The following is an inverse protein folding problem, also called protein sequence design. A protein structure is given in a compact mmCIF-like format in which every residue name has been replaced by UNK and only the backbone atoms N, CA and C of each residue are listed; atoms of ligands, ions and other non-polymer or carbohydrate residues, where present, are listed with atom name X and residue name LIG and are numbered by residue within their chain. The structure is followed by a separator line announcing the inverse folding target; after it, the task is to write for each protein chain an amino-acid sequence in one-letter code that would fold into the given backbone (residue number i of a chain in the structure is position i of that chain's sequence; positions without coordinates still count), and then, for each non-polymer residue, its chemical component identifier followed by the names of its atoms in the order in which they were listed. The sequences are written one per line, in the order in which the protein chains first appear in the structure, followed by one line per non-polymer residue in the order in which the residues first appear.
data_IF_658080949715
#
_entry.id   IF_658080949715
#
_cell.length_a   1.000
_cell.length_b   1.000
_cell.length_c   1.000
_cell.angle_alpha   90.00
_cell.angle_beta   90.00
_cell.angle_gamma   90.00
#
_symmetry.space_group_name_H-M   'P 1'
#
loop_
_entity.id
_entity.type
_entity.pdbx_description
1 polymer ?
#
# COMPACT_ATOMS: atom_id res chain seq x y z
N UNK A 1 -15.14 27.72 -80.67
CA UNK A 1 -16.36 27.30 -80.77
C UNK A 1 -17.67 28.31 -80.66
N UNK A 2 -18.05 27.92 -81.87
CA UNK A 2 -19.60 28.72 -81.11
C UNK A 2 -20.78 27.83 -81.17
N UNK A 3 -20.79 28.03 -79.68
CA UNK A 3 -22.55 27.74 -78.49
C UNK A 3 -23.40 27.91 -79.30
N UNK A 4 -24.83 27.71 -79.53
CA UNK A 4 -25.67 28.12 -80.08
C UNK A 4 -26.50 28.93 -79.15
N UNK A 5 -26.97 30.07 -79.79
CA UNK A 5 -27.40 31.26 -79.43
C UNK A 5 -29.11 30.49 -79.22
N UNK A 6 -29.33 29.80 -77.99
CA UNK A 6 -31.09 29.64 -77.81
C UNK A 6 -31.60 31.17 -77.32
N UNK A 7 -32.29 31.58 -77.76
CA UNK A 7 -33.32 32.50 -77.60
C UNK A 7 -34.42 32.09 -77.38
N UNK A 8 -34.41 32.58 -76.14
CA UNK A 8 -35.90 31.75 -74.79
C UNK A 8 -36.72 33.67 -74.70
N UNK A 9 -37.98 33.22 -74.84
CA UNK A 9 -39.06 35.02 -74.81
C UNK A 9 -38.56 34.95 -73.06
N UNK A 10 -37.88 35.54 -72.13
CA UNK A 10 -37.92 36.58 -70.81
C UNK A 10 -39.06 35.94 -70.27
N UNK A 11 -40.91 36.28 -70.69
CA UNK A 11 -41.76 36.45 -69.71
C UNK A 11 -42.00 34.90 -70.01
N UNK A 12 -41.91 33.66 -70.44
CA UNK A 12 -42.31 32.32 -70.21
C UNK A 12 -40.87 31.86 -69.47
N UNK A 13 -39.72 32.54 -69.22
CA UNK A 13 -38.62 31.69 -68.91
C UNK A 13 -38.62 32.53 -67.33
N UNK A 14 -39.56 33.57 -66.87
CA UNK A 14 -39.43 34.17 -66.08
C UNK A 14 -40.81 33.29 -65.01
N UNK A 15 -41.46 32.83 -65.92
CA UNK A 15 -42.63 31.76 -64.71
C UNK A 15 -42.06 30.69 -64.40
N UNK A 16 -41.37 29.83 -65.12
CA UNK A 16 -40.78 28.81 -64.47
C UNK A 16 -39.86 28.67 -63.70
N UNK A 17 -38.67 29.92 -63.12
CA UNK A 17 -37.99 30.23 -62.32
C UNK A 17 -38.61 30.59 -60.85
N UNK A 18 -39.84 30.64 -60.88
CA UNK A 18 -40.33 30.76 -59.92
C UNK A 18 -40.57 30.35 -58.33
N UNK A 19 -40.21 28.66 -59.28
CA UNK A 19 -40.66 27.63 -58.61
C UNK A 19 -39.44 27.24 -57.82
N UNK A 20 -38.12 27.78 -58.25
CA UNK A 20 -37.13 27.64 -57.22
C UNK A 20 -36.87 28.68 -56.68
N UNK A 21 -35.86 28.38 -55.24
CA UNK A 21 -35.55 29.46 -54.11
C UNK A 21 -34.44 29.90 -54.49
N UNK A 22 -33.44 29.24 -55.11
CA UNK A 22 -32.13 29.97 -55.68
C UNK A 22 -31.69 29.13 -57.01
N UNK A 23 -30.90 30.06 -57.33
CA UNK A 23 -30.84 29.68 -58.80
C UNK A 23 -29.06 30.02 -59.57
N UNK A 24 -28.16 29.38 -59.65
CA UNK A 24 -26.76 29.31 -60.03
C UNK A 24 -27.20 29.70 -61.56
N UNK A 25 -26.14 30.78 -62.43
CA UNK A 25 -25.75 30.73 -63.68
C UNK A 25 -24.59 30.66 -63.88
N UNK A 26 -23.85 29.66 -64.73
CA UNK A 26 -22.64 30.13 -65.29
C UNK A 26 -23.00 29.88 -66.66
N UNK A 27 -21.94 31.25 -66.63
CA UNK A 27 -21.59 31.56 -68.67
C UNK A 27 -22.75 32.15 -69.45
N UNK A 28 -23.97 32.81 -68.90
CA UNK A 28 -24.67 33.37 -69.77
C UNK A 28 -24.33 34.55 -70.24
N UNK A 29 -24.93 35.09 -71.19
CA UNK A 29 -24.68 36.12 -71.88
C UNK A 29 -26.16 36.80 -71.87
N UNK A 30 -26.79 37.79 -70.84
CA UNK A 30 -28.17 38.79 -71.00
C UNK A 30 -28.17 39.91 -71.91
N UNK A 31 -28.84 39.91 -72.79
CA UNK A 31 -28.87 41.27 -73.22
C UNK A 31 -29.70 42.08 -74.00
N UNK A 32 -30.29 42.77 -72.74
CA UNK A 32 -30.99 43.97 -72.64
C UNK A 32 -31.17 44.95 -72.76
N UNK A 33 -32.64 45.37 -73.83
CA UNK A 33 -32.47 46.88 -74.89
C UNK A 33 -33.22 47.24 -74.03
N UNK A 34 -33.69 47.42 -72.83
CA UNK A 34 -34.22 48.65 -72.04
C UNK A 34 -34.53 47.75 -70.53
N UNK A 35 -33.39 47.96 -69.62
CA UNK A 35 -33.94 48.42 -68.40
C UNK A 35 -33.13 47.73 -67.58
N UNK A 36 -32.93 48.16 -66.36
CA UNK A 36 -31.38 48.27 -65.15
C UNK A 36 -31.61 46.89 -64.60
N UNK A 37 -30.59 46.45 -64.16
CA UNK A 37 -30.02 45.35 -63.47
C UNK A 37 -29.12 46.05 -62.08
N UNK A 38 -29.90 46.10 -60.99
CA UNK A 38 -29.02 46.28 -59.29
C UNK A 38 -28.32 44.60 -59.05
N UNK A 39 -27.44 44.62 -59.20
CA UNK A 39 -26.92 43.37 -58.52
C UNK A 39 -26.25 44.01 -56.67
N UNK A 40 -27.08 42.97 -55.77
CA UNK A 40 -26.68 43.42 -54.07
C UNK A 40 -25.23 42.14 -53.85
N UNK A 41 -24.28 42.60 -54.38
CA UNK A 41 -22.51 41.65 -53.87
C UNK A 41 -23.31 41.30 -52.79
N UNK A 42 -23.05 39.95 -52.29
CA UNK A 42 -22.70 39.21 -50.85
C UNK A 42 -21.36 40.06 -50.37
N UNK A 43 -21.19 40.18 -48.96
CA UNK A 43 -20.68 40.76 -48.26
C UNK A 43 -19.46 38.88 -48.51
N UNK A 44 -18.23 39.29 -48.32
CA UNK A 44 -17.30 38.28 -48.55
C UNK A 44 -17.25 38.74 -46.95
N UNK A 45 -17.47 37.28 -46.05
CA UNK A 45 -17.05 37.26 -44.62
C UNK A 45 -15.81 36.87 -44.37
N UNK A 46 -14.86 37.88 -44.06
CA UNK A 46 -13.29 37.06 -43.83
C UNK A 46 -13.55 35.42 -43.17
N UNK A 47 -12.93 35.10 -43.77
CA UNK A 47 -12.41 33.40 -43.10
C UNK A 47 -11.81 33.55 -41.44
N UNK A 48 -11.35 34.46 -41.47
CA UNK A 48 -10.58 34.96 -40.37
C UNK A 48 -11.82 35.34 -38.64
N UNK A 49 -13.17 35.26 -39.26
CA UNK A 49 -14.21 35.42 -38.63
C UNK A 49 -14.65 34.19 -37.91
N UNK A 50 -14.80 32.84 -38.78
CA UNK A 50 -14.44 31.75 -38.49
C UNK A 50 -13.44 30.84 -37.42
N UNK A 51 -12.53 31.92 -37.51
CA UNK A 51 -11.43 30.95 -36.77
C UNK A 51 -11.42 31.74 -35.14
N UNK A 52 -11.93 32.43 -34.95
CA UNK A 52 -12.74 33.14 -33.89
C UNK A 52 -13.86 32.93 -32.99
N UNK A 53 -14.26 32.29 -34.11
CA UNK A 53 -15.81 31.20 -33.92
C UNK A 53 -15.50 29.80 -33.18
N UNK A 54 -14.49 29.35 -34.05
CA UNK A 54 -14.22 28.00 -33.75
C UNK A 54 -12.80 27.86 -32.68
N UNK A 55 -12.86 29.23 -32.17
CA UNK A 55 -11.93 28.89 -30.26
C UNK A 55 -13.26 28.98 -29.58
N UNK A 56 -14.04 28.14 -29.68
CA UNK A 56 -15.19 28.07 -28.48
C UNK A 56 -13.89 27.88 -27.36
N UNK A 57 -14.67 28.82 -26.79
CA UNK A 57 -13.71 28.67 -25.18
C UNK A 57 -13.82 27.24 -24.73
N UNK A 58 -12.72 26.25 -25.29
CA UNK A 58 -13.29 24.51 -24.15
C UNK A 58 -13.18 25.01 -22.78
N UNK A 59 -14.46 24.94 -22.68
CA UNK A 59 -14.52 25.19 -20.71
C UNK A 59 -14.04 23.52 -20.38
N UNK A 60 -12.99 23.29 -20.31
CA UNK A 60 -12.25 22.39 -19.18
C UNK A 60 -12.92 22.00 -18.31
N UNK A 61 -13.98 21.22 -17.94
CA UNK A 61 -14.93 20.79 -16.77
C UNK A 61 -13.54 20.78 -15.44
N UNK A 62 -13.93 21.52 -14.34
CA UNK A 62 -13.57 21.39 -13.52
C UNK A 62 -13.12 19.68 -12.94
N UNK A 63 -11.52 19.38 -13.07
CA UNK A 63 -11.71 17.84 -12.37
C UNK A 63 -11.59 17.95 -10.95
N UNK A 64 -12.89 16.86 -11.16
CA UNK A 64 -12.73 16.06 -9.29
C UNK A 64 -12.71 14.98 -9.03
N UNK A 65 -11.79 14.15 -8.61
CA UNK A 65 -11.22 13.29 -8.24
C UNK A 65 -12.68 12.21 -7.66
N UNK A 66 -12.42 11.13 -8.48
CA UNK A 66 -13.88 10.14 -7.83
C UNK A 66 -13.51 9.90 -6.85
N UNK A 67 -14.29 10.18 -5.83
CA UNK A 67 -14.18 9.71 -4.29
C UNK A 67 -14.98 8.48 -3.75
N UNK A 68 -14.71 7.18 -3.87
CA UNK A 68 -15.20 6.39 -2.91
C UNK A 68 -15.97 5.89 -1.52
N UNK A 69 -16.97 6.56 -0.90
CA UNK A 69 -17.49 6.55 -0.07
C UNK A 69 -17.27 4.97 0.78
N UNK A 70 -16.56 4.59 2.00
CA UNK A 70 -16.40 3.61 2.55
C UNK A 70 -17.15 3.30 3.82
N UNK A 71 -18.03 2.23 3.51
CA UNK A 71 -18.80 1.62 4.92
C UNK A 71 -18.44 1.60 6.51
N UNK A 72 -17.22 1.10 6.40
CA UNK A 72 -16.10 0.84 7.75
C UNK A 72 -14.82 1.85 7.38
N UNK A 73 -14.69 1.57 8.18
CA UNK A 73 -13.36 1.95 8.24
C UNK A 73 -12.36 0.84 9.11
N UNK A 74 -10.95 0.82 8.84
CA UNK A 74 -10.24 0.09 9.36
C UNK A 74 -10.09 0.17 11.04
N UNK A 75 -10.10 -1.01 11.78
CA UNK A 75 -9.58 -0.27 13.26
C UNK A 75 -8.33 0.02 13.37
N UNK A 76 -8.16 0.94 14.27
CA UNK A 76 -6.58 1.01 14.86
C UNK A 76 -6.45 0.87 15.90
N UNK A 77 -5.24 -0.31 15.60
CA UNK A 77 -4.23 -0.96 16.76
C UNK A 77 -3.27 -0.12 17.27
N UNK A 78 -2.87 0.51 18.46
CA UNK A 78 -2.00 0.41 19.94
C UNK A 78 -0.71 -0.15 19.88
N UNK A 79 0.19 -0.01 19.20
CA UNK A 79 1.40 -0.84 19.76
C UNK A 79 2.48 -0.15 21.10
N UNK A 80 2.58 -1.08 22.12
CA UNK A 80 2.90 0.04 23.55
C UNK A 80 1.98 0.64 24.15
N UNK A 81 2.28 0.58 25.59
CA UNK A 81 1.96 1.30 26.65
C UNK A 81 2.87 2.62 27.52
N UNK A 82 2.60 3.60 27.99
CA UNK A 82 3.24 4.21 28.50
C UNK A 82 3.28 3.97 30.06
N UNK A 83 3.65 4.82 30.48
CA UNK A 83 3.73 4.68 32.45
C UNK A 83 2.51 4.89 32.88
N UNK A 84 1.65 5.67 32.00
CA UNK A 84 0.14 6.01 32.36
C UNK A 84 -0.79 5.08 31.87
N UNK A 85 -0.62 4.26 31.08
CA UNK A 85 -0.81 2.44 30.76
C UNK A 85 -0.62 1.79 31.46
N UNK A 86 0.24 1.33 32.31
CA UNK A 86 0.87 0.89 32.90
C UNK A 86 1.91 0.15 32.35
N UNK A 87 2.35 0.78 31.36
CA UNK A 87 3.27 -0.46 30.47
C UNK A 87 4.89 0.85 30.61
N UNK A 88 5.83 0.75 29.88
CA UNK A 88 7.20 1.60 30.21
C UNK A 88 7.43 2.11 29.09
N UNK A 89 7.12 2.09 27.78
CA UNK A 89 7.30 2.00 26.66
C UNK A 89 7.56 3.80 26.77
N UNK A 90 8.17 4.77 25.76
CA UNK A 90 8.75 6.07 26.07
C UNK A 90 7.87 6.40 24.47
N UNK A 91 7.80 5.52 23.51
CA UNK A 91 7.13 5.90 22.41
C UNK A 91 5.96 4.54 21.92
N UNK A 92 4.84 5.22 21.48
CA UNK A 92 3.61 4.63 21.17
C UNK A 92 3.68 4.48 20.11
N UNK A 93 2.78 3.76 19.32
CA UNK A 93 2.88 3.70 17.92
C UNK A 93 1.42 3.29 17.67
N UNK A 94 0.47 3.71 16.89
CA UNK A 94 -0.64 3.29 16.19
C UNK A 94 -0.84 2.92 14.63
N UNK A 95 -1.15 1.67 14.40
CA UNK A 95 -1.34 1.56 12.77
C UNK A 95 -3.15 1.29 12.53
N UNK A 96 -3.53 0.71 11.25
CA UNK A 96 -4.64 0.83 10.86
C UNK A 96 -5.47 2.35 11.24
N UNK A 97 -6.75 2.43 10.88
CA UNK A 97 -7.61 3.81 10.79
C UNK A 97 -7.24 4.32 9.54
N UNK A 98 -7.59 3.27 8.46
CA UNK A 98 -7.50 3.40 6.52
C UNK A 98 -8.97 3.60 6.84
N UNK A 99 -9.56 4.76 6.08
CA UNK A 99 -11.41 4.96 5.58
C UNK A 99 -11.21 4.59 4.07
N UNK A 100 -10.43 4.12 3.48
CA UNK A 100 -10.35 3.97 1.70
C UNK A 100 -8.85 2.90 1.31
N UNK A 101 -8.72 2.76 0.45
CA UNK A 101 -7.53 2.11 -0.40
C UNK A 101 -6.20 3.15 -0.05
N UNK A 102 -5.03 2.18 -0.03
CA UNK A 102 -3.70 3.30 0.01
C UNK A 102 -3.54 4.14 -1.09
N UNK A 103 -3.03 5.91 -0.12
CA UNK A 103 -3.05 6.60 -1.05
C UNK A 103 -3.93 6.95 -2.08
N UNK A 104 -5.01 6.57 -1.99
CA UNK A 104 -6.01 7.05 -2.73
C UNK A 104 -6.73 8.37 -2.84
N UNK A 105 -7.27 8.62 -3.83
CA UNK A 105 -7.30 10.47 -3.56
C UNK A 105 -8.96 10.34 -2.88
N UNK A 106 -9.20 11.23 -1.32
CA UNK A 106 -10.23 10.93 -0.24
C UNK A 106 -10.00 9.90 0.50
N UNK A 107 -9.08 9.32 0.78
CA UNK A 107 -8.37 8.38 1.37
C UNK A 107 -7.76 9.05 2.50
N UNK A 108 -8.26 8.95 3.93
CA UNK A 108 -7.55 9.29 5.50
C UNK A 108 -6.88 8.04 5.43
N UNK A 109 -5.19 8.12 5.62
CA UNK A 109 -4.37 7.17 6.17
C UNK A 109 -4.13 7.90 7.57
N UNK A 110 -4.82 7.53 8.45
CA UNK A 110 -4.44 8.61 9.81
C UNK A 110 -3.57 8.05 10.57
N UNK A 111 -3.17 6.77 10.42
CA UNK A 111 -2.06 6.07 10.45
C UNK A 111 -0.69 5.68 9.61
N UNK A 112 0.39 6.58 9.60
CA UNK A 112 1.46 5.94 8.85
C UNK A 112 1.71 4.25 9.10
N UNK A 113 2.16 3.69 7.99
CA UNK A 113 2.27 2.26 8.13
C UNK A 113 4.06 2.46 8.75
N UNK A 114 4.11 1.14 9.35
CA UNK A 114 5.29 1.01 10.35
C UNK A 114 6.49 0.03 10.09
N UNK A 115 7.51 -0.12 9.97
CA UNK A 115 8.43 -0.71 10.09
C UNK A 115 9.31 -1.31 10.89
N UNK A 116 9.15 -2.28 11.61
CA UNK A 116 10.04 -3.14 12.30
C UNK A 116 11.39 -3.71 11.69
N UNK A 117 12.41 -3.55 12.62
CA UNK A 117 13.83 -4.07 12.49
C UNK A 117 13.67 -5.93 12.97
N UNK A 118 14.17 -6.46 12.47
CA UNK A 118 14.32 -8.12 13.01
C UNK A 118 15.06 -8.38 13.57
N UNK A 119 15.29 -8.50 14.71
CA UNK A 119 16.45 -9.32 15.57
C UNK A 119 16.14 -10.49 15.81
N UNK A 120 17.80 -11.57 16.43
CA UNK A 120 17.41 -12.50 16.59
C UNK A 120 18.40 -12.94 17.79
N UNK A 121 17.40 -14.08 19.08
CA UNK A 121 18.07 -13.88 20.18
C UNK A 121 19.22 -14.83 20.26
N UNK A 122 19.74 -15.41 19.09
CA UNK A 122 20.98 -15.83 19.10
C UNK A 122 21.14 -15.86 17.50
N UNK A 123 22.39 -15.94 16.70
CA UNK A 123 22.68 -15.11 15.26
C UNK A 123 22.35 -16.24 14.23
N UNK A 124 21.34 -16.25 13.47
CA UNK A 124 20.86 -16.97 12.41
C UNK A 124 22.42 -17.07 11.87
N UNK A 125 22.06 -17.98 10.26
CA UNK A 125 22.93 -18.06 9.18
C UNK A 125 22.16 -16.95 8.48
N UNK A 126 22.77 -15.48 8.29
CA UNK A 126 22.83 -14.50 7.52
C UNK A 126 22.95 -14.63 6.05
N UNK A 127 23.11 -13.85 4.90
CA UNK A 127 23.78 -13.60 3.76
C UNK A 127 24.45 -12.77 3.83
N UNK A 128 25.89 -12.44 3.53
CA UNK A 128 26.65 -11.74 3.76
C UNK A 128 25.95 -10.09 3.17
N UNK A 129 25.11 -9.47 2.66
CA UNK A 129 24.19 -8.30 2.27
C UNK A 129 24.07 -8.01 3.84
N UNK A 130 23.47 -8.63 4.69
CA UNK A 130 22.72 -8.38 5.94
C UNK A 130 23.70 -8.21 7.03
N UNK A 131 24.80 -9.49 6.79
CA UNK A 131 25.81 -9.71 7.99
C UNK A 131 26.60 -8.60 8.03
N UNK A 132 27.38 -8.27 6.98
CA UNK A 132 28.06 -7.19 7.20
C UNK A 132 27.81 -5.82 7.75
N UNK A 133 26.42 -5.20 8.20
CA UNK A 133 26.01 -4.43 9.15
C UNK A 133 25.91 -4.55 9.94
N UNK A 134 26.24 -5.88 11.01
CA UNK A 134 25.71 -5.96 12.16
C UNK A 134 26.88 -7.54 12.83
N UNK A 135 27.92 -7.56 12.27
CA UNK A 135 28.67 -8.49 12.88
C UNK A 135 29.46 -8.61 14.26
N UNK A 136 29.29 -6.77 14.03
CA UNK A 136 29.97 -6.25 15.63
C UNK A 136 28.70 -6.65 16.51
N UNK A 137 27.04 -6.74 16.90
CA UNK A 137 26.41 -6.84 17.63
C UNK A 137 25.53 -8.19 17.18
N UNK A 138 25.43 -9.06 16.07
CA UNK A 138 24.72 -10.08 16.41
C UNK A 138 24.27 -11.28 17.35
N UNK A 139 25.44 -10.90 18.57
CA UNK A 139 25.70 -11.66 19.35
C UNK A 139 24.74 -11.16 20.79
N UNK A 140 24.10 -9.77 20.64
CA UNK A 140 23.63 -9.55 21.64
C UNK A 140 22.66 -8.45 20.77
N UNK A 141 21.20 -9.16 21.69
CA UNK A 141 20.02 -8.51 20.67
C UNK A 141 19.47 -7.14 21.17
N UNK A 142 19.86 -6.83 22.44
CA UNK A 142 19.73 -5.36 22.77
C UNK A 142 20.76 -4.20 22.15
N UNK A 143 22.08 -4.81 21.81
CA UNK A 143 22.59 -3.59 20.72
C UNK A 143 22.35 -3.94 19.25
N UNK A 144 21.90 -5.43 18.92
CA UNK A 144 21.16 -5.52 17.72
C UNK A 144 20.04 -4.70 17.15
N UNK A 145 19.30 -4.97 18.28
CA UNK A 145 18.06 -3.72 18.59
C UNK A 145 18.22 -2.38 18.39
N UNK A 146 19.40 -1.96 19.16
CA UNK A 146 19.87 -0.25 19.19
C UNK A 146 20.16 -0.15 17.93
N UNK A 147 21.19 -0.68 16.90
CA UNK A 147 21.82 -0.65 15.51
C UNK A 147 20.26 -0.38 14.82
N UNK A 148 19.47 -1.65 14.92
CA UNK A 148 18.33 -1.21 13.84
C UNK A 148 17.63 -0.13 13.89
N UNK A 149 17.49 0.13 15.29
CA UNK A 149 16.75 1.71 15.56
C UNK A 149 17.17 2.60 14.80
N UNK A 150 18.86 2.83 15.33
CA UNK A 150 19.41 4.01 14.51
C UNK A 150 19.30 4.03 13.67
N UNK A 151 19.37 2.56 12.66
CA UNK A 151 19.11 2.62 11.12
C UNK A 151 17.47 2.88 10.76
N UNK A 152 16.97 3.19 11.26
CA UNK A 152 16.00 4.09 11.13
C UNK A 152 14.46 3.54 11.38
N UNK A 153 14.60 1.94 11.54
CA UNK A 153 13.02 1.55 12.39
C UNK A 153 12.27 1.95 12.98
N UNK A 154 10.91 1.74 13.10
CA UNK A 154 10.18 2.72 13.83
C UNK A 154 10.09 1.55 15.59
N UNK A 155 10.08 0.65 15.35
CA UNK A 155 10.27 -0.70 16.45
C UNK A 155 10.78 -1.74 16.35
N UNK A 156 11.13 -2.95 17.13
CA UNK A 156 11.70 -3.95 17.01
C UNK A 156 10.87 -5.06 16.92
N UNK A 157 11.22 -6.72 16.16
CA UNK A 157 10.69 -7.91 16.46
C UNK A 157 11.42 -8.36 17.08
N UNK A 158 11.46 -9.25 18.01
CA UNK A 158 12.73 -10.26 18.32
C UNK A 158 12.02 -11.43 17.81
N UNK A 159 13.16 -12.34 17.39
CA UNK A 159 12.63 -13.75 16.92
C UNK A 159 13.89 -14.74 17.63
N UNK A 160 12.71 -15.30 18.86
CA UNK A 160 13.41 -16.19 19.46
C UNK A 160 13.46 -17.92 19.08
N UNK A 161 14.64 -17.57 18.33
CA UNK A 161 15.00 -18.76 16.91
C UNK A 161 15.45 -19.79 18.25
N UNK A 162 16.46 -19.59 19.02
CA UNK A 162 17.07 -20.34 20.02
C UNK A 162 15.80 -21.16 20.68
N UNK A 163 14.83 -21.20 20.62
CA UNK A 163 14.16 -21.87 21.31
C UNK A 163 13.54 -23.05 20.58
N UNK A 164 14.06 -23.22 19.70
CA UNK A 164 13.84 -24.55 18.58
C UNK A 164 13.87 -25.60 19.18
N UNK A 165 13.63 -26.97 19.86
CA UNK A 165 14.12 -28.11 20.13
C UNK A 165 14.98 -28.45 19.53
N UNK A 166 15.26 -28.08 17.82
CA UNK A 166 16.08 -28.76 16.92
C UNK A 166 17.96 -27.71 17.20
N UNK A 167 17.61 -26.89 17.92
CA UNK A 167 18.88 -25.95 17.77
C UNK A 167 19.14 -25.72 19.33
N UNK A 168 19.03 -24.84 20.35
CA UNK A 168 19.41 -24.75 21.58
C UNK A 168 18.39 -25.18 22.68
N UNK A 169 16.96 -25.51 22.37
CA UNK A 169 16.06 -25.52 22.91
C UNK A 169 16.23 -24.65 24.16
N UNK A 170 15.89 -23.29 24.37
CA UNK A 170 16.26 -22.65 25.35
C UNK A 170 14.65 -22.68 25.94
N UNK A 171 14.58 -22.65 27.21
CA UNK A 171 13.07 -22.49 27.84
C UNK A 171 12.36 -21.58 27.57
N UNK A 172 10.60 -21.42 27.74
CA UNK A 172 10.32 -20.17 27.75
C UNK A 172 10.48 -19.13 28.73
N UNK A 173 10.97 -19.37 29.81
CA UNK A 173 11.53 -18.62 30.82
C UNK A 173 12.66 -17.52 30.48
N UNK A 174 14.20 -18.44 29.64
CA UNK A 174 15.08 -18.32 29.13
C UNK A 174 14.35 -17.16 28.12
N UNK A 175 13.71 -17.33 27.43
CA UNK A 175 13.21 -16.17 25.92
C UNK A 175 12.55 -14.97 26.38
N UNK A 176 11.57 -15.64 27.73
CA UNK A 176 10.74 -14.06 28.50
C UNK A 176 11.85 -13.53 29.49
N UNK A 177 12.97 -14.14 29.45
CA UNK A 177 14.41 -13.20 30.33
C UNK A 177 14.69 -12.24 28.83
N UNK A 178 15.23 -12.81 27.97
CA UNK A 178 15.50 -11.95 26.52
C UNK A 178 14.70 -10.81 26.33
N UNK A 179 13.24 -11.18 26.56
CA UNK A 179 12.23 -10.27 26.22
C UNK A 179 12.32 -9.11 27.57
N UNK A 180 12.53 -9.28 28.55
CA UNK A 180 12.25 -8.41 29.09
C UNK A 180 13.97 -7.29 29.80
N UNK A 181 15.41 -8.11 29.17
CA UNK A 181 16.13 -7.84 28.95
C UNK A 181 16.31 -6.57 27.87
N UNK A 182 15.55 -6.72 26.54
CA UNK A 182 14.91 -5.47 25.62
C UNK A 182 13.93 -4.52 25.89
N UNK A 183 13.21 -4.81 26.81
CA UNK A 183 12.24 -4.13 27.09
C UNK A 183 13.28 -2.65 28.35
N UNK A 184 14.04 -3.40 28.47
CA UNK A 184 14.71 -2.50 29.93
C UNK A 184 15.60 -1.46 29.03
N UNK A 185 15.99 -2.15 27.81
CA UNK A 185 17.07 -1.28 26.88
C UNK A 185 16.57 -0.40 25.71
N UNK A 186 15.00 -0.88 24.82
CA UNK A 186 14.75 0.08 24.29
C UNK A 186 13.21 0.31 24.46
N UNK A 187 13.23 2.01 24.03
CA UNK A 187 12.04 3.05 24.32
C UNK A 187 10.88 2.39 23.42
N UNK A 188 10.51 1.82 22.54
CA UNK A 188 9.68 1.72 21.52
C UNK A 188 9.01 0.00 21.79
N UNK A 189 7.97 0.22 21.24
CA UNK A 189 7.27 -1.25 21.40
C UNK A 189 8.04 -2.63 20.61
N UNK A 190 7.70 -4.02 20.94
CA UNK A 190 8.15 -4.89 20.57
C UNK A 190 6.97 -5.95 19.87
N UNK A 191 7.79 -6.68 18.44
CA UNK A 191 6.79 -7.27 18.22
C UNK A 191 7.46 -8.52 18.67
N UNK A 192 7.03 -9.83 19.47
CA UNK A 192 7.92 -11.24 20.06
C UNK A 192 7.39 -12.60 19.25
N UNK A 193 8.41 -12.66 18.39
CA UNK A 193 8.21 -13.60 17.30
C UNK A 193 8.92 -15.13 18.23
N UNK A 194 8.13 -16.14 18.17
CA UNK A 194 8.93 -18.00 18.51
C UNK A 194 9.90 -18.42 17.49
N UNK A 195 9.92 -19.56 17.61
CA UNK A 195 11.07 -20.38 16.71
C UNK A 195 10.06 -20.80 15.46
N UNK A 196 9.20 -20.92 15.42
CA UNK A 196 8.19 -21.37 14.48
C UNK A 196 7.68 -22.84 14.72
N UNK A 197 8.25 -23.18 15.95
CA UNK A 197 7.50 -24.96 16.50
C UNK A 197 6.35 -24.37 16.99
N UNK A 198 5.57 -25.39 16.16
CA UNK A 198 3.57 -25.25 16.88
C UNK A 198 3.60 -25.63 18.29
N UNK A 199 4.43 -26.77 18.90
CA UNK A 199 4.48 -27.23 20.26
C UNK A 199 5.02 -26.08 21.47
N UNK A 200 6.13 -25.79 20.55
CA UNK A 200 7.08 -25.00 21.78
C UNK A 200 6.66 -23.33 21.80
N UNK A 201 6.12 -22.71 20.67
CA UNK A 201 5.87 -21.42 20.55
C UNK A 201 5.07 -20.98 21.20
N UNK A 202 3.36 -21.70 21.29
CA UNK A 202 2.68 -21.16 22.53
C UNK A 202 2.99 -20.93 23.87
N UNK A 203 3.56 -21.91 24.43
CA UNK A 203 4.51 -21.79 25.42
C UNK A 203 5.53 -20.68 25.92
N UNK A 204 6.00 -20.55 24.83
CA UNK A 204 7.18 -19.46 25.31
C UNK A 204 6.52 -18.02 24.56
N UNK A 205 5.50 -17.81 24.07
CA UNK A 205 4.96 -16.71 23.95
C UNK A 205 3.90 -16.11 25.20
N UNK A 206 3.51 -17.13 25.97
CA UNK A 206 2.45 -17.01 27.34
C UNK A 206 3.68 -16.61 28.50
N UNK A 207 5.41 -17.30 28.18
CA UNK A 207 5.85 -16.83 28.95
C UNK A 207 6.46 -15.34 28.90
N UNK A 208 6.70 -15.22 27.36
CA UNK A 208 6.85 -13.26 27.10
C UNK A 208 5.99 -12.71 27.48
N UNK A 209 4.69 -13.17 27.29
CA UNK A 209 3.25 -12.09 27.77
C UNK A 209 3.55 -11.96 29.24
N UNK A 210 3.75 -12.61 29.74
CA UNK A 210 3.83 -12.53 31.53
C UNK A 210 4.70 -11.55 31.68
N UNK A 211 6.13 -11.78 30.96
CA UNK A 211 7.28 -10.82 31.65
C UNK A 211 7.03 -9.02 31.00
N UNK A 212 6.59 -9.48 29.66
CA UNK A 212 6.01 -7.75 28.98
C UNK A 212 4.77 -7.60 29.44
N UNK A 213 4.19 -8.22 30.79
CA UNK A 213 2.84 -7.65 31.32
C UNK A 213 2.47 -6.10 31.46
N UNK A 214 1.27 -5.39 30.58
CA UNK A 214 0.93 -4.29 30.13
C UNK A 214 1.84 -3.53 29.42
N UNK A 215 2.91 -3.79 28.93
CA UNK A 215 3.80 -3.20 27.67
C UNK A 215 3.18 -3.25 26.27
N UNK A 216 1.87 -3.95 25.81
CA UNK A 216 1.02 -3.88 24.68
C UNK A 216 2.22 -4.23 23.94
N UNK A 217 2.97 -5.51 23.68
CA UNK A 217 3.29 -5.71 22.94
C UNK A 217 2.27 -6.26 21.78
N UNK A 218 3.31 -6.72 20.53
CA UNK A 218 2.53 -7.62 19.33
C UNK A 218 2.97 -9.07 19.67
N UNK A 219 2.40 -10.39 19.65
CA UNK A 219 2.52 -11.39 20.02
C UNK A 219 2.41 -12.38 18.42
N UNK A 220 3.84 -12.59 17.98
CA UNK A 220 3.66 -13.08 16.48
C UNK A 220 4.19 -14.87 16.65
N UNK A 221 2.84 -15.85 16.26
CA UNK A 221 1.89 -15.39 16.12
C UNK A 221 0.56 -16.47 16.01
N UNK A 222 -0.26 -16.25 16.41
CA UNK A 222 -1.51 -17.17 16.54
C UNK A 222 -2.15 -17.68 15.14
N UNK A 223 -2.03 -19.05 14.95
CA UNK A 223 -2.42 -19.69 13.74
C UNK A 223 -3.60 -20.64 13.89
N UNK A 224 -4.34 -21.22 13.14
CA UNK A 224 -5.33 -22.28 13.49
C UNK A 224 -4.49 -23.64 13.37
N UNK A 225 -3.51 -24.00 13.21
CA UNK A 225 -2.89 -24.91 13.37
C UNK A 225 -2.05 -25.46 14.79
N UNK A 226 -1.85 -24.08 15.65
CA UNK A 226 -1.14 -24.28 16.69
C UNK A 226 -2.08 -23.78 18.11
N UNK A 227 -1.61 -23.40 19.43
CA UNK A 227 -2.53 -23.37 20.99
C UNK A 227 -2.80 -22.08 20.74
N UNK A 228 -3.61 -21.13 19.74
CA UNK A 228 -3.61 -19.98 19.36
C UNK A 228 -4.62 -19.54 20.17
N UNK A 229 -5.45 -20.44 20.89
CA UNK A 229 -6.11 -19.91 22.24
C UNK A 229 -5.53 -19.49 23.51
N UNK A 230 -4.47 -20.24 23.77
CA UNK A 230 -2.90 -20.13 24.71
C UNK A 230 -2.47 -18.60 24.28
N UNK A 231 -2.31 -18.80 23.32
CA UNK A 231 -1.26 -17.11 23.02
C UNK A 231 -2.54 -16.02 23.06
N UNK A 232 -3.76 -16.42 22.46
CA UNK A 232 -4.79 -15.35 22.75
C UNK A 232 -4.95 -14.34 24.12
N UNK A 233 -5.10 -15.99 24.97
CA UNK A 233 -5.58 -16.01 26.89
C UNK A 233 -4.04 -14.97 27.21
N UNK A 234 -2.94 -15.24 26.95
CA UNK A 234 -1.85 -14.60 27.58
C UNK A 234 -2.09 -12.99 27.12
N UNK A 235 -1.98 -12.94 25.61
CA UNK A 235 -2.76 -11.36 25.12
C UNK A 235 -4.05 -11.07 26.20
N UNK A 236 -4.73 -11.35 26.33
CA UNK A 236 -5.64 -11.01 27.06
C UNK A 236 -5.47 -10.24 28.45
N UNK A 237 -5.05 -11.30 29.03
CA UNK A 237 -4.55 -11.23 30.38
C UNK A 237 -3.16 -10.25 30.82
N UNK A 238 -2.92 -10.53 29.50
CA UNK A 238 -1.22 -9.38 29.76
C UNK A 238 -1.32 -7.93 29.10
N UNK A 239 -2.61 -7.60 28.06
CA UNK A 239 -3.10 -6.59 27.41
C UNK A 239 -2.03 -6.52 26.39
N UNK A 240 -1.92 -7.39 25.45
CA UNK A 240 -1.59 -7.49 24.32
C UNK A 240 -2.25 -7.54 23.55
N UNK A 241 -1.29 -7.53 21.88
CA UNK A 241 -1.58 -7.46 20.34
C UNK A 241 -1.50 -9.29 20.28
N UNK A 242 -2.66 -9.40 19.31
CA UNK A 242 -2.16 -10.72 18.47
C UNK A 242 -1.95 -10.62 17.04
N UNK A 243 -0.82 -11.01 16.71
CA UNK A 243 -0.68 -11.33 14.78
C UNK A 243 -1.53 -12.69 14.65
N UNK A 244 -2.69 -12.48 14.10
CA UNK A 244 -3.15 -13.73 13.05
C UNK A 244 -2.96 -13.96 11.88
N UNK A 245 -1.83 -15.37 11.93
CA UNK A 245 -1.21 -15.35 10.65
C UNK A 245 -2.33 -16.26 10.22
N UNK A 246 -2.38 -16.07 8.86
CA UNK A 246 -2.88 -17.31 8.01
C UNK A 246 -2.18 -17.55 6.39
N UNK A 247 -2.21 -18.92 5.92
CA UNK A 247 -1.55 -18.92 4.50
C UNK A 247 -2.38 -18.85 3.43
N UNK A 248 -2.54 -17.14 2.79
CA UNK A 248 -2.80 -16.12 1.51
C UNK A 248 -4.38 -17.32 1.64
N UNK A 249 -5.02 -17.25 2.60
CA UNK A 249 -6.94 -17.61 2.65
C UNK A 249 -7.09 -16.87 3.23
N UNK A 250 -8.14 -16.13 2.39
CA UNK A 250 -9.49 -15.04 2.76
C UNK A 250 -10.57 -15.79 4.08
N UNK A 251 -10.55 -16.70 3.80
CA UNK A 251 -11.57 -18.00 4.88
C UNK A 251 -11.02 -18.02 6.17
N UNK A 252 -9.67 -18.83 6.13
CA UNK A 252 -8.95 -18.77 7.02
C UNK A 252 -8.98 -17.89 7.78
N UNK A 253 -8.54 -17.00 7.33
CA UNK A 253 -8.51 -15.33 8.00
C UNK A 253 -9.68 -14.90 9.00
N UNK A 254 -10.81 -14.82 8.10
CA UNK A 254 -11.86 -14.52 8.74
C UNK A 254 -12.07 -15.46 9.84
N UNK A 255 -11.88 -17.22 9.70
CA UNK A 255 -12.29 -17.87 10.77
C UNK A 255 -11.12 -17.55 11.75
N UNK A 256 -10.08 -17.28 11.73
CA UNK A 256 -9.23 -17.21 12.94
C UNK A 256 -9.74 -15.95 13.67
N UNK A 257 -10.02 -14.76 13.02
CA UNK A 257 -10.01 -13.78 13.39
C UNK A 257 -11.44 -13.70 14.55
N UNK A 258 -12.42 -14.35 13.94
CA UNK A 258 -14.09 -14.74 13.93
C UNK A 258 -13.49 -15.71 15.54
N UNK A 259 -12.69 -16.34 15.86
CA UNK A 259 -12.14 -17.18 16.69
C UNK A 259 -11.48 -16.46 17.79
N UNK A 260 -10.80 -15.65 17.51
CA UNK A 260 -9.56 -15.25 18.23
C UNK A 260 -10.57 -13.87 19.13
N UNK A 261 -11.58 -13.59 18.55
CA UNK A 261 -12.64 -12.27 19.15
C UNK A 261 -13.71 -12.78 19.92
N UNK A 262 -13.94 -14.26 19.86
CA UNK A 262 -15.17 -15.32 20.64
C UNK A 262 -14.51 -15.09 21.87
N UNK A 263 -12.99 -15.52 21.60
CA UNK A 263 -12.53 -15.71 23.36
C UNK A 263 -11.93 -14.08 24.14
N UNK A 264 -12.50 -12.96 23.42
CA UNK A 264 -12.60 -12.19 24.25
C UNK A 264 -11.32 -11.49 24.01
N UNK A 265 -10.48 -11.27 23.32
CA UNK A 265 -10.33 -10.74 22.36
C UNK A 265 -10.53 -9.39 21.71
N UNK A 266 -10.22 -8.20 22.33
CA UNK A 266 -10.54 -6.61 22.17
C UNK A 266 -10.07 -6.31 20.50
N UNK A 267 -11.04 -5.81 19.64
CA UNK A 267 -10.86 -5.46 18.29
C UNK A 267 -9.36 -4.93 18.22
N UNK A 268 -9.02 -4.02 19.14
CA UNK A 268 -7.95 -3.07 19.08
C UNK A 268 -6.90 -3.91 19.46
N UNK A 269 -6.80 -5.16 19.61
CA UNK A 269 -6.17 -6.18 19.85
C UNK A 269 -5.38 -7.08 18.73
N UNK A 270 -5.82 -6.70 17.71
CA UNK A 270 -6.04 -7.56 16.54
C UNK A 270 -5.09 -7.39 15.20
N UNK A 271 -4.10 -7.98 14.86
CA UNK A 271 -3.51 -7.93 13.26
C UNK A 271 -3.44 -9.03 12.43
N UNK A 272 -3.96 -8.63 11.30
CA UNK A 272 -3.61 -9.90 10.41
C UNK A 272 -2.71 -9.93 9.64
N UNK A 273 -2.35 -11.22 9.21
CA UNK A 273 -1.05 -11.49 8.64
C UNK A 273 -1.64 -12.54 7.64
N UNK A 274 -1.96 -12.34 6.25
CA UNK A 274 -2.20 -13.60 5.71
C UNK A 274 -1.33 -14.03 4.36
N UNK A 275 0.20 -13.95 4.97
CA UNK A 275 1.23 -14.31 4.44
C UNK A 275 1.88 -13.42 3.12
N UNK A 276 2.92 -12.91 3.47
CA UNK A 276 4.01 -12.44 2.41
C UNK A 276 4.26 -13.36 1.52
N UNK A 277 3.86 -13.89 0.25
CA UNK A 277 4.32 -14.33 -0.61
C UNK A 277 5.19 -13.70 -1.36
N UNK A 278 6.85 -13.49 -1.81
CA UNK A 278 7.77 -12.45 -2.01
C UNK A 278 8.12 -12.33 -3.58
N UNK A 279 8.60 -11.39 -3.73
CA UNK A 279 8.80 -11.36 -5.39
C UNK A 279 9.56 -12.39 -5.74
N UNK A 280 8.89 -12.50 -7.54
CA UNK A 280 8.66 -13.81 -8.01
C UNK A 280 8.83 -15.38 -7.55
N UNK A 281 8.11 -15.33 -6.14
CA UNK A 281 7.88 -16.57 -5.30
C UNK A 281 6.36 -16.32 -5.01
N UNK A 282 5.26 -16.23 -5.96
CA UNK A 282 4.03 -16.02 -5.64
C UNK A 282 3.59 -14.56 -5.29
N UNK A 283 3.75 -13.80 -5.30
CA UNK A 283 3.77 -12.36 -4.76
C UNK A 283 2.15 -11.69 -5.47
N UNK A 284 2.07 -12.20 -6.30
CA UNK A 284 0.47 -12.27 -7.19
C UNK A 284 -0.87 -12.84 -5.98
N UNK A 285 -0.16 -13.41 -5.66
CA UNK A 285 -1.43 -14.37 -4.50
C UNK A 285 -1.75 -13.45 -3.76
N UNK A 286 -0.31 -12.90 -2.91
CA UNK A 286 -0.61 -12.52 -1.87
C UNK A 286 -1.11 -10.81 -2.01
N UNK A 287 -1.14 -10.22 -3.37
CA UNK A 287 -1.38 -8.76 -3.82
C UNK A 287 -3.13 -9.21 -4.20
N UNK A 288 -3.32 -10.55 -4.96
CA UNK A 288 -4.60 -10.49 -4.66
C UNK A 288 -5.45 -10.45 -3.34
N UNK A 289 -5.05 -11.44 -1.97
CA UNK A 289 -5.48 -11.52 -0.83
C UNK A 289 -5.45 -10.70 0.02
N UNK A 290 -4.50 -9.74 -0.12
CA UNK A 290 -4.30 -8.57 0.75
C UNK A 290 -4.96 -7.37 0.03
N UNK A 291 -5.35 -7.17 -1.15
CA UNK A 291 -6.33 -6.40 -2.01
C UNK A 291 -7.36 -6.63 -1.06
N UNK A 292 -7.91 -8.14 -1.75
CA UNK A 292 -9.44 -8.54 -1.49
C UNK A 292 -9.96 -8.29 0.48
N UNK A 293 -8.97 -8.16 1.05
CA UNK A 293 -9.12 -7.87 2.27
C UNK A 293 -9.58 -6.86 2.89
N UNK A 294 -8.66 -6.00 2.09
CA UNK A 294 -8.77 -4.22 2.23
C UNK A 294 -10.31 -3.96 1.97
N UNK A 295 -10.67 -4.28 0.55
CA UNK A 295 -11.49 -4.02 0.11
C UNK A 295 -12.69 -4.27 0.83
N UNK A 296 -12.71 -5.83 1.17
CA UNK A 296 -14.06 -6.42 2.20
C UNK A 296 -14.49 -5.89 3.16
N UNK A 297 -13.27 -5.52 3.61
CA UNK A 297 -12.76 -4.63 5.48
C UNK A 297 -13.53 -3.41 5.49
N UNK A 298 -13.27 -2.88 4.40
CA UNK A 298 -13.84 -0.95 3.92
C UNK A 298 -15.34 -1.14 3.56
N UNK A 299 -15.66 -2.28 2.84
CA UNK A 299 -16.97 -2.39 2.09
C UNK A 299 -18.16 -2.91 3.23
N UNK A 300 -17.49 -3.32 4.05
CA UNK A 300 -18.41 -3.48 5.69
C UNK A 300 -18.11 -4.97 6.49
N UNK A 301 -17.19 -5.98 6.11
CA UNK A 301 -16.69 -7.19 6.69
C UNK A 301 -16.32 -6.63 7.74
N UNK A 302 -16.49 -7.18 8.65
CA UNK A 302 -15.99 -6.70 10.41
C UNK A 302 -15.07 -7.54 10.36
N UNK A 303 -15.03 -9.01 10.02
CA UNK A 303 -13.99 -10.02 10.06
C UNK A 303 -12.63 -9.22 9.40
N UNK A 304 -12.71 -8.53 8.46
CA UNK A 304 -11.87 -8.22 7.42
C UNK A 304 -11.22 -6.84 8.11
N UNK A 305 -11.75 -6.18 9.07
CA UNK A 305 -11.65 -4.52 9.12
C UNK A 305 -10.61 -4.34 9.86
N UNK A 306 -9.74 -4.95 9.78
CA UNK A 306 -8.27 -4.98 10.89
C UNK A 306 -6.87 -4.51 10.14
N UNK A 307 -6.02 -4.56 11.06
CA UNK A 307 -4.78 -3.81 9.82
C UNK A 307 -3.79 -4.69 9.63
N UNK A 308 -3.45 -4.65 8.72
CA UNK A 308 -1.98 -6.29 7.99
C UNK A 308 -1.01 -5.74 7.98
N UNK A 309 -0.51 -7.04 8.76
CA UNK A 309 0.92 -7.27 8.88
C UNK A 309 1.87 -7.46 7.44
N UNK A 310 2.63 -7.93 7.07
CA UNK A 310 3.77 -8.59 6.05
C UNK A 310 5.28 -8.62 6.52
N UNK A 311 5.48 -10.04 6.46
CA UNK A 311 6.84 -10.23 6.94
C UNK A 311 7.90 -10.45 5.80
N UNK A 312 7.94 -9.04 5.06
CA UNK A 312 8.95 -8.86 3.97
C UNK A 312 10.44 -9.22 4.13
N UNK A 313 10.75 -9.32 5.75
CA UNK A 313 12.12 -10.45 5.73
C UNK A 313 11.64 -11.74 4.54
N UNK A 314 10.96 -12.55 4.62
CA UNK A 314 10.93 -13.36 3.91
C UNK A 314 11.46 -13.44 2.30
N UNK A 315 11.73 -12.42 1.88
CA UNK A 315 12.43 -11.68 0.16
C UNK A 315 13.82 -12.60 0.32
N UNK A 316 14.76 -12.75 1.49
CA UNK A 316 16.07 -12.91 1.73
C UNK A 316 15.58 -14.53 1.46
N UNK A 317 14.32 -15.33 1.72
CA UNK A 317 14.60 -16.62 1.31
C UNK A 317 14.58 -16.95 -0.19
N UNK A 318 14.38 -16.06 -1.00
CA UNK A 318 14.80 -15.94 -2.48
C UNK A 318 15.73 -16.11 -2.87
N UNK A 319 16.37 -17.04 -3.94
CA UNK A 319 17.51 -16.97 -4.13
C UNK A 319 18.59 -15.83 -5.15
N UNK A 320 17.67 -15.58 -5.77
CA UNK A 320 17.87 -13.89 -6.19
C UNK A 320 18.20 -13.10 -4.79
N UNK A 321 18.09 -13.22 -3.54
CA UNK A 321 17.78 -12.22 -2.61
C UNK A 321 19.96 -11.92 -2.40
N UNK A 322 20.63 -13.79 -2.48
CA UNK A 322 21.78 -13.72 -1.83
C UNK A 322 22.40 -14.68 -2.44
N UNK A 323 22.08 -15.83 -3.16
CA UNK A 323 22.56 -16.27 -4.27
C UNK A 323 23.98 -15.38 -5.16
N UNK A 324 25.28 -15.76 -5.05
CA UNK A 324 26.21 -15.74 -6.06
C UNK A 324 25.71 -15.81 -7.15
N UNK A 325 26.14 -15.01 -8.43
CA UNK A 325 25.40 -15.15 -9.69
C UNK A 325 26.25 -13.91 -10.83
N UNK A 326 26.74 -14.24 -11.41
CA UNK A 326 27.62 -12.82 -12.22
C UNK A 326 25.92 -12.39 -13.52
N UNK A 327 25.41 -13.06 -13.89
CA UNK A 327 24.84 -12.90 -14.83
C UNK A 327 23.18 -11.89 -14.27
N UNK A 328 23.26 -12.25 -13.33
CA UNK A 328 22.05 -11.47 -12.02
C UNK A 328 22.69 -10.53 -11.69
N UNK A 329 24.07 -9.96 -12.09
CA UNK A 329 25.00 -8.48 -11.31
C UNK A 329 24.43 -8.44 -9.75
N UNK A 330 24.78 -7.86 -9.33
CA UNK A 330 25.69 -7.84 -7.93
C UNK A 330 24.51 -8.15 -6.73
N UNK A 331 24.82 -9.12 -5.84
CA UNK A 331 24.01 -9.56 -4.61
C UNK A 331 23.56 -8.52 -3.62
N UNK A 332 24.36 -7.78 -3.41
CA UNK A 332 24.97 -6.79 -2.79
C UNK A 332 23.80 -5.53 -2.83
N UNK A 333 23.38 -5.38 -4.00
CA UNK A 333 22.67 -4.19 -4.23
C UNK A 333 20.81 -5.42 -4.44
N UNK A 334 21.00 -6.48 -5.48
CA UNK A 334 20.12 -7.47 -5.64
C UNK A 334 19.64 -7.61 -4.28
N UNK A 335 19.81 -8.29 -3.02
CA UNK A 335 19.39 -8.67 -2.32
C UNK A 335 18.10 -7.49 -1.10
N UNK A 336 18.30 -6.12 -1.26
CA UNK A 336 17.95 -4.90 -0.47
C UNK A 336 16.80 -4.48 -1.38
N UNK A 337 17.41 -4.62 -2.67
CA UNK A 337 16.08 -4.61 -3.43
C UNK A 337 15.15 -5.18 -3.42
N UNK A 338 15.04 -6.56 -3.47
CA UNK A 338 14.25 -7.75 -3.40
C UNK A 338 13.02 -7.55 -2.01
N UNK A 339 13.82 -7.24 -1.19
CA UNK A 339 13.39 -6.44 0.15
C UNK A 339 12.84 -5.51 0.01
N UNK A 340 13.01 -4.69 -0.57
CA UNK A 340 12.40 -3.18 -1.07
C UNK A 340 11.37 -3.62 -1.70
N UNK A 341 11.36 -3.91 -3.12
CA UNK A 341 10.23 -3.80 -4.01
C UNK A 341 9.33 -5.00 -3.50
N UNK A 342 9.65 -6.14 -2.76
CA UNK A 342 8.28 -6.59 -1.97
C UNK A 342 7.30 -5.91 -0.56
N UNK A 343 8.09 -5.25 0.05
CA UNK A 343 7.82 -3.98 1.00
C UNK A 343 6.91 -3.31 0.28
N UNK A 344 7.53 -2.15 -0.81
CA UNK A 344 6.36 -1.31 -1.43
C UNK A 344 5.73 -1.76 -2.37
N UNK A 345 5.38 -3.41 -2.79
CA UNK A 345 3.98 -3.98 -2.97
C UNK A 345 3.30 -4.22 -2.58
N UNK A 346 3.62 -4.54 -1.06
CA UNK A 346 2.60 -5.08 0.57
C UNK A 346 2.14 -3.39 1.07
N UNK A 347 2.94 -2.42 0.87
CA UNK A 347 2.54 -1.18 0.98
C UNK A 347 1.66 -0.21 0.06
N UNK A 348 1.42 -0.68 -1.11
CA UNK A 348 0.11 -0.64 -2.23
C UNK A 348 -1.14 -1.80 -1.79
N UNK A 349 -0.77 -2.80 -1.52
CA UNK A 349 -1.55 -3.49 -0.97
C UNK A 349 -2.66 -2.93 0.10
N UNK A 350 -1.82 -2.07 1.24
CA UNK A 350 -2.07 -1.75 2.16
C UNK A 350 -2.08 -2.54 3.49
N UNK A 351 -0.70 -2.85 3.51
CA UNK A 351 -0.24 -3.31 4.74
C UNK A 351 0.15 -2.17 5.70
N UNK A 352 0.26 -2.62 7.28
CA UNK A 352 0.12 -1.10 8.06
C UNK A 352 1.68 -1.75 8.75
N UNK A 353 2.02 -2.64 8.55
CA UNK A 353 2.75 -3.31 9.53
C UNK A 353 4.08 -3.96 8.62
N UNK A 354 5.57 -3.50 8.59
CA UNK A 354 6.46 -4.33 7.94
C UNK A 354 7.47 -5.06 9.04
N UNK A 355 7.78 -6.29 8.99
CA UNK A 355 9.03 -6.99 9.11
C UNK A 355 9.92 -6.86 8.21
N UNK A 356 11.15 -6.76 8.70
CA UNK A 356 12.09 -6.15 7.34
C UNK A 356 13.82 -6.37 8.19
N UNK A 357 14.81 -6.50 7.56
CA UNK A 357 16.09 -7.15 8.15
C UNK A 357 17.21 -6.13 7.52
N UNK A 358 17.12 -5.70 6.20
CA UNK A 358 18.26 -4.57 5.33
C UNK A 358 18.20 -3.73 5.81
N UNK A 359 19.59 -2.42 6.40
CA UNK A 359 19.26 -1.30 7.06
C UNK A 359 18.80 -0.73 5.72
N UNK A 360 18.87 -0.85 4.34
CA UNK A 360 19.24 -0.15 3.17
C UNK A 360 17.67 -0.16 2.72
N UNK A 361 17.15 -1.29 2.92
CA UNK A 361 15.61 -1.68 2.66
C UNK A 361 14.62 -0.86 3.37
N UNK A 362 15.10 -0.77 4.88
CA UNK A 362 13.92 0.02 5.55
C UNK A 362 14.17 1.41 5.33
N UNK A 363 15.04 1.93 5.07
CA UNK A 363 15.65 3.42 4.87
C UNK A 363 14.84 4.04 3.32
N UNK A 364 14.70 2.86 2.26
CA UNK A 364 14.10 2.94 1.23
C UNK A 364 12.67 3.34 1.54
N UNK A 365 11.73 1.83 2.32
CA UNK A 365 10.54 1.49 1.96
C UNK A 365 10.21 2.93 3.04
N UNK A 366 10.60 3.32 4.65
CA UNK A 366 10.36 4.58 5.28
C UNK A 366 9.94 5.37 4.08
N UNK A 367 11.40 6.15 3.25
CA UNK A 367 11.68 7.36 2.37
C UNK A 367 10.23 7.32 1.81
N UNK A 368 9.66 6.33 0.82
CA UNK A 368 8.67 5.65 0.10
C UNK A 368 7.78 6.02 0.97
N UNK A 369 7.03 6.29 2.39
CA UNK A 369 6.38 5.75 2.88
C UNK A 369 5.87 7.14 3.34
N UNK A 370 7.02 7.59 3.55
CA UNK A 370 7.01 9.43 4.25
C UNK A 370 6.62 10.58 2.90
N UNK A 371 6.86 9.83 1.59
CA UNK A 371 6.64 10.88 0.34
C UNK A 371 4.89 10.52 0.18
N UNK A 372 4.59 9.16 0.29
CA UNK A 372 3.41 9.00 -0.22
C UNK A 372 2.61 9.82 0.97
N UNK A 373 2.68 9.55 1.77
CA UNK A 373 1.72 10.15 2.90
C UNK A 373 1.56 11.74 3.01
N UNK A 374 2.70 12.37 2.69
CA UNK A 374 3.10 13.81 2.19
C UNK A 374 2.01 14.48 0.98
N UNK A 375 2.11 13.41 -0.20
CA UNK A 375 1.19 13.37 -1.47
C UNK A 375 -0.35 13.61 -0.57
N UNK A 376 -0.24 12.04 -0.12
CA UNK A 376 -1.70 11.86 0.28
C UNK A 376 -2.52 13.14 0.92
N UNK A 377 -1.36 13.88 1.82
CA UNK A 377 -2.01 14.71 2.65
C UNK A 377 -2.39 16.29 1.91
N UNK A 378 -1.35 16.69 1.31
CA UNK A 378 -1.40 18.13 0.35
C UNK A 378 -1.61 17.88 -0.97
N UNK A 379 -2.38 16.91 -1.51
CA UNK A 379 -2.45 16.71 -2.83
C UNK A 379 -1.19 16.54 -3.76
N UNK A 380 -1.60 16.45 -4.93
CA UNK A 380 -0.25 16.88 -5.82
C UNK A 380 -0.94 17.89 -7.21
N UNK A 381 -0.02 18.79 -7.21
CA UNK A 381 0.17 20.61 -7.22
C UNK A 381 0.91 19.90 -8.98
N UNK A 382 -0.29 19.62 -9.77
CA UNK A 382 -0.13 18.78 -11.38
C UNK A 382 -0.20 19.75 -12.33
N UNK A 383 -0.09 21.50 -11.78
CA UNK A 383 -0.24 22.56 -12.73
C UNK A 383 1.31 22.76 -13.15
N UNK A 384 2.20 21.91 -13.04
CA UNK A 384 3.64 22.45 -13.46
C UNK A 384 4.35 21.12 -14.01
N UNK A 385 3.78 20.27 -14.56
CA UNK A 385 4.34 18.62 -15.31
C UNK A 385 5.10 18.86 -16.70
N UNK A 386 4.52 20.41 -16.92
CA UNK A 386 5.50 21.12 -18.15
C UNK A 386 6.54 21.25 -18.34
N UNK A 387 7.45 21.56 -17.18
CA UNK A 387 8.44 22.47 -16.28
C UNK A 387 9.44 21.41 -15.62
N UNK A 388 8.80 20.23 -15.36
CA UNK A 388 9.88 19.41 -15.28
C UNK A 388 10.78 18.37 -16.51
#
# INVERSE_FOLDING_TARGET
MRIPKLIIDAAEWLEELKEFEEIELENVTIDVKNGIIEFSAPVLIPQMMREEERRAEIKIPEYRPFVQEWKNRIEEVQLGATEEEGGTRKKVFRIGGENGMPFYPGSEMKNRPLVTFDVFDMPPPLPKAIRDHFEDVMEDPVAWAKRGLELGANLVTIHLVSTDPRTKDRTPEEAAETVRELLENVEVPLVIGGSGNPEKDPLVLEACAKAAKGERCLLASATLDIDYERIARAAIENNHVVLAWTSIDINQQKELNRKLLNLGLRRDQLVMDPTTAVLGYGIEYTISVMQRMRLEGLKGDKELSFPMSSGTTNAWGAREAWMKREDWGDRMLRGPLWETITGVTMLLCGVDLFMMLHPRSVQTLQNIIDQLSRIAEKGVEYENWITM
#
